data_IF_696257206049
#
_entry.id   IF_696257206049
#
_cell.length_a   1.000
_cell.length_b   1.000
_cell.length_c   1.000
_cell.angle_alpha   90.00
_cell.angle_beta   90.00
_cell.angle_gamma   90.00
#
_symmetry.space_group_name_H-M   'P 1'
#
loop_
_entity.id
_entity.type
_entity.pdbx_description
1 polymer ?
#
# COMPACT_ATOMS: atom_id res chain seq x y z
N UNK A 1 -27.23 32.92 47.11
CA UNK A 1 -27.83 32.27 45.73
C UNK A 1 -27.18 32.84 44.81
N UNK A 2 -26.06 32.29 44.19
CA UNK A 2 -24.95 32.51 43.16
C UNK A 2 -25.33 31.69 41.95
N UNK A 3 -26.24 31.84 41.28
CA UNK A 3 -26.75 31.38 39.76
C UNK A 3 -25.68 31.11 38.74
N UNK A 4 -25.02 32.41 39.06
CA UNK A 4 -24.20 32.86 38.01
C UNK A 4 -22.74 31.70 37.88
N UNK A 5 -22.46 32.04 38.90
CA UNK A 5 -20.88 31.32 39.41
C UNK A 5 -20.83 29.51 38.99
N UNK A 6 -22.28 28.77 39.33
CA UNK A 6 -22.13 27.40 38.75
C UNK A 6 -22.48 27.60 36.89
N UNK A 7 -23.10 29.09 36.15
CA UNK A 7 -22.84 28.62 35.04
C UNK A 7 -21.72 28.72 34.45
N UNK A 8 -21.07 30.45 35.06
CA UNK A 8 -19.10 29.99 34.21
C UNK A 8 -18.35 28.80 34.46
N UNK A 9 -18.91 28.28 35.77
CA UNK A 9 -17.83 27.05 36.28
C UNK A 9 -18.32 25.72 34.96
N UNK A 10 -19.35 25.52 34.55
CA UNK A 10 -19.73 24.64 33.66
C UNK A 10 -18.94 25.05 32.27
N UNK A 11 -19.00 26.20 31.76
CA UNK A 11 -18.71 26.62 30.29
C UNK A 11 -17.17 26.19 30.85
N UNK A 12 -16.34 26.63 31.77
CA UNK A 12 -14.68 26.52 31.49
C UNK A 12 -14.38 25.07 31.53
N UNK A 13 -14.97 24.30 32.66
CA UNK A 13 -15.33 22.66 32.25
C UNK A 13 -15.47 22.47 30.89
N UNK A 14 -16.37 22.29 30.03
CA UNK A 14 -16.58 22.25 28.43
C UNK A 14 -14.99 22.82 27.94
N UNK A 15 -15.04 24.02 27.66
CA UNK A 15 -13.68 24.60 27.09
C UNK A 15 -12.63 23.59 27.60
N UNK A 16 -12.17 23.62 28.45
CA UNK A 16 -10.73 22.48 29.12
C UNK A 16 -11.36 20.67 29.03
N UNK A 17 -12.26 20.42 28.48
CA UNK A 17 -12.75 19.04 27.80
C UNK A 17 -12.51 19.17 26.23
N UNK A 18 -12.38 20.26 25.85
CA UNK A 18 -12.52 20.41 24.37
C UNK A 18 -11.04 20.45 24.14
N UNK A 19 -10.59 21.02 24.97
CA UNK A 19 -9.00 21.81 24.99
C UNK A 19 -8.40 19.99 24.82
N UNK A 20 -8.53 19.66 26.02
CA UNK A 20 -7.67 18.22 26.48
C UNK A 20 -8.01 17.15 25.25
N UNK A 21 -9.71 16.89 24.99
CA UNK A 21 -9.86 16.25 23.64
C UNK A 21 -8.70 16.57 22.56
N UNK A 22 -8.92 17.68 21.91
CA UNK A 22 -7.98 18.18 20.87
C UNK A 22 -6.43 17.53 20.90
N UNK A 23 -5.61 18.13 22.33
CA UNK A 23 -4.55 17.84 22.44
C UNK A 23 -4.10 16.23 22.58
N UNK A 24 -5.48 15.24 22.71
CA UNK A 24 -5.03 14.24 22.78
C UNK A 24 -5.04 13.47 21.21
N UNK A 25 -6.05 14.25 20.36
CA UNK A 25 -5.91 13.58 18.90
C UNK A 25 -4.56 14.30 17.96
N UNK A 26 -4.22 15.08 18.54
CA UNK A 26 -2.87 15.86 17.94
C UNK A 26 -1.56 14.79 18.42
N UNK A 27 -2.06 14.62 19.83
CA UNK A 27 -0.70 13.60 20.35
C UNK A 27 -0.52 12.43 19.27
N UNK A 28 -1.79 11.70 19.48
CA UNK A 28 -1.94 10.38 18.43
C UNK A 28 -1.19 10.07 17.11
N UNK A 29 -1.49 11.34 16.49
CA UNK A 29 -1.06 11.94 14.94
C UNK A 29 0.71 11.72 15.03
N UNK A 30 1.18 12.05 16.14
CA UNK A 30 2.72 12.26 16.01
C UNK A 30 3.13 11.08 16.62
N UNK A 31 2.66 9.85 17.04
CA UNK A 31 3.13 8.73 17.58
C UNK A 31 3.18 7.61 16.31
N UNK A 32 2.36 7.82 15.22
CA UNK A 32 2.18 7.02 14.00
C UNK A 32 3.30 6.73 13.03
N UNK A 33 4.26 7.97 12.59
CA UNK A 33 5.20 8.49 12.13
C UNK A 33 6.26 7.51 12.31
N UNK A 34 6.28 6.43 13.15
CA UNK A 34 7.17 5.39 13.75
C UNK A 34 6.94 4.03 13.47
N UNK A 35 6.13 3.84 12.64
CA UNK A 35 5.48 2.13 12.48
C UNK A 35 5.71 1.96 10.94
N UNK A 36 7.03 1.35 11.40
CA UNK A 36 7.86 0.68 10.53
C UNK A 36 6.73 -0.17 10.19
N UNK A 37 6.56 -0.24 8.77
CA UNK A 37 5.72 -1.34 8.20
C UNK A 37 5.18 -2.60 8.29
N UNK A 38 4.10 -3.07 9.65
CA UNK A 38 3.57 -3.93 10.32
C UNK A 38 2.73 -4.41 8.92
N UNK A 39 2.97 -5.70 8.36
CA UNK A 39 2.35 -6.44 6.94
C UNK A 39 0.85 -6.06 7.36
N UNK A 40 -0.13 -5.58 6.48
CA UNK A 40 -1.59 -5.50 6.48
C UNK A 40 -2.32 -6.86 6.70
N UNK A 41 -2.63 -7.31 7.18
CA UNK A 41 -3.45 -8.54 7.64
C UNK A 41 -4.68 -8.95 6.03
N UNK A 42 -3.93 -8.22 5.19
CA UNK A 42 -4.52 -8.20 3.96
C UNK A 42 -3.52 -8.24 2.72
N UNK A 43 -2.12 -7.93 3.06
CA UNK A 43 -1.33 -8.05 1.71
C UNK A 43 -1.64 -9.06 1.05
N UNK A 44 -1.87 -8.42 -0.32
CA UNK A 44 -1.76 -9.78 -1.07
C UNK A 44 -0.65 -9.98 -2.21
N UNK A 45 -0.41 -11.19 -2.87
CA UNK A 45 0.71 -11.40 -3.03
C UNK A 45 0.69 -12.01 -4.18
N UNK A 46 1.93 -12.22 -4.93
CA UNK A 46 2.14 -13.36 -6.20
C UNK A 46 3.20 -14.16 -6.02
N UNK A 47 3.17 -15.09 -7.00
CA UNK A 47 4.21 -16.02 -7.37
C UNK A 47 5.33 -15.26 -8.43
N UNK A 48 6.09 -14.90 -8.29
CA UNK A 48 7.26 -14.79 -9.51
C UNK A 48 7.97 -16.06 -9.58
N UNK A 49 8.29 -16.72 -10.90
CA UNK A 49 9.14 -17.86 -11.26
C UNK A 49 10.64 -17.23 -11.91
N UNK A 50 11.43 -17.37 -10.73
CA UNK A 50 13.18 -16.92 -10.98
C UNK A 50 13.59 -17.68 -12.21
N UNK A 51 13.89 -16.91 -13.48
CA UNK A 51 14.38 -17.41 -14.48
C UNK A 51 16.71 -16.66 -14.37
N UNK A 52 17.18 -17.43 -15.03
CA UNK A 52 18.54 -17.04 -15.14
C UNK A 52 19.01 -15.72 -15.00
N UNK A 53 19.65 -15.36 -14.24
CA UNK A 53 19.64 -13.70 -14.14
C UNK A 53 19.28 -13.24 -13.33
N UNK A 54 17.72 -13.43 -12.67
CA UNK A 54 16.90 -12.40 -11.68
C UNK A 54 17.21 -12.60 -10.78
N UNK A 55 17.71 -11.24 -9.96
CA UNK A 55 17.94 -11.41 -8.50
C UNK A 55 16.78 -10.70 -7.45
N UNK A 56 16.69 -10.61 -6.69
CA UNK A 56 15.65 -10.38 -5.28
C UNK A 56 16.03 -8.80 -5.71
N UNK A 57 16.65 -8.17 -6.04
CA UNK A 57 17.30 -6.71 -5.70
C UNK A 57 16.32 -6.20 -7.13
N UNK A 58 16.77 -6.54 -8.01
CA UNK A 58 16.06 -6.11 -9.53
C UNK A 58 14.19 -6.40 -9.83
N UNK A 59 14.07 -7.41 -8.80
CA UNK A 59 12.59 -8.09 -8.99
C UNK A 59 11.96 -7.07 -7.75
N UNK A 60 13.05 -6.64 -6.81
CA UNK A 60 12.35 -5.53 -5.34
C UNK A 60 12.06 -4.42 -6.51
N UNK A 61 13.19 -3.85 -6.97
CA UNK A 61 12.42 -2.81 -7.72
C UNK A 61 11.78 -2.71 -8.73
N UNK A 62 11.11 -3.51 -9.56
CA UNK A 62 10.63 -4.00 -10.49
C UNK A 62 9.17 -3.28 -9.79
N UNK A 63 8.74 -4.50 -8.71
CA UNK A 63 7.43 -4.71 -7.67
C UNK A 63 7.22 -3.59 -6.80
N UNK A 64 8.82 -2.19 -6.49
CA UNK A 64 7.86 -1.20 -5.82
C UNK A 64 8.46 -2.04 -4.22
N UNK A 65 9.08 -2.85 -3.78
CA UNK A 65 9.50 -3.70 -2.65
C UNK A 65 10.88 -3.21 -2.42
N UNK A 66 10.50 -3.44 -0.59
CA UNK A 66 11.97 -3.76 -0.15
C UNK A 66 12.19 -5.25 -0.34
N UNK A 67 13.84 -5.49 -0.71
CA UNK A 67 13.99 -6.63 -0.84
C UNK A 67 13.94 -7.59 0.13
N UNK A 68 13.97 -7.21 1.19
CA UNK A 68 13.74 -8.06 2.94
C UNK A 68 12.23 -8.11 2.84
N UNK A 69 11.74 -7.77 2.19
CA UNK A 69 9.86 -8.25 1.90
C UNK A 69 9.67 -9.35 1.23
N UNK A 70 10.78 -9.93 0.03
CA UNK A 70 10.69 -11.00 -1.01
C UNK A 70 10.95 -12.18 -0.17
N UNK A 71 10.19 -13.27 0.20
CA UNK A 71 9.90 -14.58 0.25
C UNK A 71 10.67 -15.09 -0.99
N UNK A 72 12.04 -16.07 -0.83
CA UNK A 72 12.58 -17.21 -1.68
C UNK A 72 12.41 -17.94 -1.24
N UNK A 73 11.71 -18.78 -1.71
CA UNK A 73 11.98 -20.38 -2.00
C UNK A 73 12.55 -21.23 -2.53
N UNK A 74 13.28 -22.35 -2.63
CA UNK A 74 13.98 -23.16 -3.24
C UNK A 74 12.95 -24.20 -3.36
N UNK A 75 13.27 -24.65 -4.72
CA UNK A 75 12.14 -25.80 -5.52
C UNK A 75 13.13 -27.09 -5.15
N UNK A 76 12.23 -28.45 -4.94
CA UNK A 76 12.67 -29.72 -5.33
C UNK A 76 13.61 -30.01 -6.37
N UNK A 77 13.64 -29.74 -7.35
CA UNK A 77 14.23 -29.48 -8.85
C UNK A 77 15.30 -28.54 -9.01
N UNK A 78 15.40 -27.64 -7.95
CA UNK A 78 16.60 -26.79 -7.88
C UNK A 78 15.99 -25.29 -8.50
N UNK A 79 14.91 -24.89 -8.76
CA UNK A 79 14.29 -23.56 -9.12
C UNK A 79 14.27 -23.09 -8.29
N UNK A 80 14.11 -22.20 -8.20
CA UNK A 80 13.66 -20.65 -7.06
C UNK A 80 12.28 -19.81 -7.50
N UNK A 81 11.28 -19.59 -6.50
CA UNK A 81 10.04 -19.01 -6.71
C UNK A 81 10.41 -18.05 -5.42
N UNK A 82 9.82 -16.59 -6.25
CA UNK A 82 9.85 -15.22 -4.98
C UNK A 82 8.14 -14.75 -4.65
N UNK A 83 8.18 -14.70 -3.74
CA UNK A 83 6.84 -14.29 -2.92
C UNK A 83 6.79 -12.77 -2.48
N UNK A 84 6.16 -12.21 -3.79
CA UNK A 84 6.29 -10.66 -3.53
C UNK A 84 5.11 -9.89 -3.38
N UNK A 85 5.15 -9.45 -2.50
CA UNK A 85 4.07 -8.32 -2.35
C UNK A 85 3.74 -7.22 -3.30
N UNK A 86 2.14 -7.58 -3.63
CA UNK A 86 1.34 -6.47 -4.42
C UNK A 86 0.54 -5.72 -4.05
N UNK A 87 0.14 -4.55 -4.45
CA UNK A 87 -0.92 -3.72 -4.29
C UNK A 87 -2.31 -4.21 -4.51
N UNK A 88 -2.27 -4.90 -5.42
CA UNK A 88 -3.48 -5.55 -6.02
C UNK A 88 -3.58 -6.36 -7.61
N UNK A 89 -4.33 -7.22 -7.53
CA UNK A 89 -5.10 -8.10 -8.77
C UNK A 89 -5.88 -7.25 -9.82
N UNK A 90 -5.84 -6.49 -10.34
CA UNK A 90 -6.64 -5.30 -11.16
C UNK A 90 -7.35 -6.20 -12.90
N UNK A 91 -8.09 -6.47 -12.83
CA UNK A 91 -9.56 -6.90 -13.94
C UNK A 91 -9.58 -5.98 -14.78
N UNK A 92 -9.09 -5.89 -15.86
CA UNK A 92 -9.36 -4.78 -16.75
C UNK A 92 -11.09 -4.85 -17.15
N UNK A 93 -11.25 -3.70 -17.58
CA UNK A 93 -12.75 -3.34 -17.68
C UNK A 93 -12.95 -2.97 -19.13
N UNK A 94 -13.82 -2.88 -20.05
CA UNK A 94 -14.16 -2.29 -21.28
C UNK A 94 -13.91 -0.57 -21.07
N UNK A 95 -12.70 -0.11 -21.64
CA UNK A 95 -12.11 1.37 -21.81
C UNK A 95 -11.53 1.59 -20.00
N UNK A 96 -10.87 0.64 -20.05
CA UNK A 96 -9.32 0.74 -19.23
C UNK A 96 -8.21 0.95 -19.92
N UNK A 97 -7.67 2.16 -19.75
CA UNK A 97 -6.08 2.46 -19.60
C UNK A 97 -4.97 2.45 -18.95
N UNK A 98 -3.72 2.33 -19.34
CA UNK A 98 -3.05 2.19 -18.36
C UNK A 98 -2.99 4.03 -17.47
N UNK A 99 -3.04 4.30 -17.84
CA UNK A 99 -2.97 6.28 -17.24
C UNK A 99 -4.36 6.08 -16.58
N UNK A 100 -5.32 5.77 -16.36
CA UNK A 100 -6.41 5.62 -15.65
C UNK A 100 -5.88 4.79 -14.19
N UNK A 101 -5.91 3.36 -14.56
CA UNK A 101 -4.81 2.47 -13.72
C UNK A 101 -4.07 3.17 -13.21
N UNK A 102 -2.97 4.01 -13.54
CA UNK A 102 -1.82 4.62 -12.76
C UNK A 102 -2.44 5.35 -11.47
N UNK A 103 -3.10 6.55 -12.51
CA UNK A 103 -3.88 7.37 -11.38
C UNK A 103 -4.74 6.70 -10.54
N UNK A 104 -5.28 5.80 -10.59
CA UNK A 104 -6.22 4.78 -9.61
C UNK A 104 -5.44 3.93 -8.44
N UNK A 105 -4.07 3.59 -8.40
CA UNK A 105 -3.45 3.21 -7.90
C UNK A 105 -1.60 3.61 -7.64
N UNK A 106 -1.69 4.99 -7.72
CA UNK A 106 -0.26 5.75 -7.15
C UNK A 106 0.81 4.88 -7.72
N UNK A 107 0.90 4.40 -9.11
CA UNK A 107 2.01 3.72 -9.83
C UNK A 107 2.26 4.07 -10.98
N UNK A 108 3.27 3.71 -11.45
CA UNK A 108 3.98 4.24 -12.97
C UNK A 108 3.35 3.52 -13.92
N UNK A 109 2.78 3.85 -15.00
CA UNK A 109 2.14 2.72 -16.28
C UNK A 109 3.53 2.16 -16.94
N UNK A 110 5.20 2.42 -16.58
CA UNK A 110 5.78 1.94 -17.17
C UNK A 110 6.16 0.53 -16.32
N UNK A 111 6.22 0.99 -14.42
CA UNK A 111 6.32 0.01 -13.69
C UNK A 111 5.19 -1.01 -14.35
N UNK A 112 3.79 -0.97 -14.07
CA UNK A 112 2.76 -1.80 -14.89
C UNK A 112 3.26 -2.39 -15.80
N UNK A 113 3.55 -1.85 -16.62
CA UNK A 113 3.92 -2.44 -18.05
C UNK A 113 5.01 -3.59 -17.83
N UNK A 114 6.10 -3.27 -17.58
CA UNK A 114 7.16 -3.63 -16.88
C UNK A 114 6.92 -5.26 -16.21
N UNK A 115 6.06 -5.20 -15.08
CA UNK A 115 5.63 -6.34 -13.98
C UNK A 115 4.70 -7.01 -14.76
N UNK A 116 3.96 -6.77 -16.21
CA UNK A 116 3.10 -7.39 -16.70
C UNK A 116 3.46 -7.64 -18.08
N UNK A 117 4.68 -7.44 -18.40
CA UNK A 117 5.45 -7.89 -19.77
C UNK A 117 4.93 -7.45 -20.93
N UNK A 118 4.19 -6.05 -20.65
CA UNK A 118 3.02 -5.41 -21.34
C UNK A 118 4.48 -4.48 -22.65
N UNK A 119 4.10 -4.96 -23.67
CA UNK A 119 4.96 -4.14 -25.09
C UNK A 119 4.18 -2.91 -25.62
N UNK A 120 2.73 -2.87 -25.17
CA UNK A 120 2.40 -1.54 -25.50
C UNK A 120 1.30 -1.05 -24.51
N UNK A 121 0.64 0.19 -24.77
CA UNK A 121 -0.52 0.84 -23.57
C UNK A 121 -1.85 -0.35 -24.16
N UNK A 122 -2.13 -0.52 -25.09
CA UNK A 122 -3.52 -1.60 -25.17
C UNK A 122 -3.85 -2.14 -24.18
N UNK A 123 -4.61 -2.55 -23.45
CA UNK A 123 -5.03 -3.69 -22.78
C UNK A 123 -6.64 -4.17 -23.19
N UNK A 124 -6.04 -5.45 -23.38
CA UNK A 124 -7.34 -6.47 -23.73
C UNK A 124 -8.14 -6.34 -22.24
N UNK A 125 -9.73 -6.20 -22.61
CA UNK A 125 -10.88 -6.34 -21.52
C UNK A 125 -10.79 -8.01 -20.58
N UNK A 126 -11.15 -7.57 -19.43
CA UNK A 126 -10.94 -8.88 -18.82
C UNK A 126 -9.48 -9.56 -18.13
N UNK A 127 -8.43 -8.67 -18.70
CA UNK A 127 -7.04 -8.97 -18.50
C UNK A 127 -6.69 -9.34 -16.60
N UNK A 128 -6.36 -10.11 -16.48
CA UNK A 128 -5.67 -9.63 -14.95
C UNK A 128 -4.44 -8.85 -15.10
N UNK A 129 -3.92 -7.81 -14.41
CA UNK A 129 -3.27 -7.25 -14.19
C UNK A 129 -2.42 -6.93 -12.78
N UNK A 130 -1.06 -7.16 -12.42
CA UNK A 130 -0.44 -7.31 -11.29
C UNK A 130 -0.13 -5.46 -11.10
N UNK A 131 -0.62 -5.05 -10.07
CA UNK A 131 -0.32 -3.83 -10.04
C UNK A 131 0.59 -3.79 -9.00
N UNK A 132 2.03 -3.30 -9.09
CA UNK A 132 2.78 -3.26 -7.90
C UNK A 132 2.99 -2.39 -7.20
N UNK A 133 3.80 -2.21 -5.95
CA UNK A 133 3.55 -1.22 -4.64
C UNK A 133 3.82 0.03 -5.18
#
# INVERSE_FOLDING_TARGET
RTPVAVAILSVVLIILGVLMYLKEAKKSSLAELNQSAAPSAHEQTTIFKVVANDDVDSIAALYGVEPQRIEVTKLPDGRRQMKIPIKKIHTTRFYDDLNTIERLYGTSKERIKKTNGLKGDVLEPACELIIPL
#
